data_IF_171384634530
#
_entry.id   IF_171384634530
#
_cell.length_a   1.000
_cell.length_b   1.000
_cell.length_c   1.000
_cell.angle_alpha   90.00
_cell.angle_beta   90.00
_cell.angle_gamma   90.00
#
_symmetry.space_group_name_H-M   'P 1'
#
loop_
_entity.id
_entity.type
_entity.pdbx_description
1 polymer ?
#
# COMPACT_ATOMS: atom_id res chain seq x y z
N UNK A 1 -8.39 -13.55 -14.50
CA UNK A 1 -7.56 -13.27 -13.49
C UNK A 1 -7.75 -12.10 -12.80
N UNK A 2 -7.87 -11.59 -11.91
CA UNK A 2 -8.43 -10.40 -11.39
C UNK A 2 -6.98 -10.25 -10.65
N UNK A 3 -6.82 -8.58 -10.46
CA UNK A 3 -6.00 -7.66 -9.75
C UNK A 3 -6.88 -7.67 -8.43
N UNK A 4 -5.94 -7.32 -7.31
CA UNK A 4 -6.80 -7.02 -6.10
C UNK A 4 -6.20 -5.45 -6.08
N UNK A 5 -7.53 -4.51 -5.41
CA UNK A 5 -7.42 -3.29 -5.30
C UNK A 5 -6.89 -2.96 -3.96
N UNK A 6 -6.99 -3.66 -2.89
CA UNK A 6 -6.31 -3.57 -1.73
C UNK A 6 -5.03 -4.14 -1.60
N UNK A 7 -3.87 -2.59 -1.26
CA UNK A 7 -2.76 -2.87 -0.44
C UNK A 7 -2.40 -3.91 0.23
N UNK A 8 -1.36 -5.11 0.59
CA UNK A 8 -0.68 -5.39 1.57
C UNK A 8 0.73 -5.43 2.15
N UNK A 9 0.45 -5.50 3.59
CA UNK A 9 2.00 -5.08 3.99
C UNK A 9 3.30 -5.77 2.87
N UNK A 10 3.36 -6.61 2.40
CA UNK A 10 4.19 -7.28 1.62
C UNK A 10 4.60 -6.56 0.57
N UNK A 11 3.79 -5.80 -0.14
CA UNK A 11 3.50 -5.05 -1.29
C UNK A 11 4.61 -3.51 -0.68
N UNK A 12 3.88 -3.14 0.78
CA UNK A 12 4.75 -2.06 1.03
C UNK A 12 6.11 -1.97 1.36
N UNK A 13 6.94 -3.43 2.05
CA UNK A 13 8.33 -3.63 2.24
C UNK A 13 8.32 -3.71 0.51
N UNK A 14 7.86 -4.14 -0.32
CA UNK A 14 8.67 -4.62 -1.81
C UNK A 14 9.04 -3.60 -2.47
N UNK A 15 7.23 -2.73 -2.42
CA UNK A 15 7.83 -0.89 -2.75
C UNK A 15 8.15 0.19 -2.35
N UNK A 16 8.60 -0.15 -1.51
CA UNK A 16 9.59 1.13 -0.71
C UNK A 16 10.54 0.09 -0.10
N UNK A 17 10.94 -1.23 0.42
CA UNK A 17 12.00 -1.43 0.83
C UNK A 17 12.38 -1.14 2.31
N UNK A 18 11.01 -0.98 3.12
CA UNK A 18 11.19 -0.58 4.35
C UNK A 18 11.24 -1.98 5.28
N UNK A 19 11.15 -2.39 6.54
CA UNK A 19 10.82 -3.73 6.88
C UNK A 19 9.38 -3.59 7.54
N UNK A 20 8.62 -5.19 7.37
CA UNK A 20 7.14 -5.31 7.82
C UNK A 20 6.56 -4.28 8.91
N UNK A 21 7.72 -3.95 9.50
CA UNK A 21 7.13 -3.35 10.64
C UNK A 21 6.95 -2.30 10.46
N UNK A 22 7.69 -1.25 9.94
CA UNK A 22 7.49 0.12 9.40
C UNK A 22 6.53 0.23 8.15
N UNK A 23 6.90 -0.70 7.54
CA UNK A 23 5.34 -0.90 6.48
C UNK A 23 4.03 -1.11 7.02
N UNK A 24 3.80 -1.89 7.84
CA UNK A 24 2.45 -1.96 8.72
C UNK A 24 2.41 -0.81 9.13
N UNK A 25 3.36 0.02 9.69
CA UNK A 25 3.37 1.27 10.38
C UNK A 25 2.34 2.10 9.86
N UNK A 26 2.61 2.33 8.21
CA UNK A 26 2.11 3.11 7.33
C UNK A 26 1.10 2.61 6.45
N UNK A 27 0.29 1.91 6.82
CA UNK A 27 -0.68 0.71 6.45
C UNK A 27 -1.78 1.09 7.71
N UNK A 28 -1.15 1.48 8.78
CA UNK A 28 -1.95 2.11 9.86
C UNK A 28 -2.14 3.63 10.14
N UNK A 29 -1.37 4.29 9.95
CA UNK A 29 -1.57 5.60 9.32
C UNK A 29 -2.55 6.10 8.33
N UNK A 30 -2.07 5.62 7.26
CA UNK A 30 -3.30 5.45 5.84
C UNK A 30 -4.60 4.99 6.59
N UNK A 31 -4.92 4.28 6.93
CA UNK A 31 -6.41 3.37 8.06
C UNK A 31 -6.86 4.40 8.42
N UNK A 32 -5.76 4.96 9.45
CA UNK A 32 -6.32 5.73 10.98
C UNK A 32 -6.86 7.11 9.94
N UNK A 33 -5.96 8.00 9.28
CA UNK A 33 -6.57 8.91 8.69
C UNK A 33 -7.66 8.64 7.39
N UNK A 34 -7.96 8.09 7.13
CA UNK A 34 -9.20 7.36 6.25
C UNK A 34 -10.39 6.93 7.11
N UNK A 35 -10.52 6.68 8.37
CA UNK A 35 -10.90 6.00 9.29
C UNK A 35 -12.30 4.80 8.68
N UNK A 36 -10.75 3.62 8.67
CA UNK A 36 -11.13 2.40 8.07
C UNK A 36 -10.06 1.54 8.40
N UNK A 37 -10.41 0.23 8.35
CA UNK A 37 -9.72 -0.53 9.01
C UNK A 37 -8.39 -1.29 7.72
N UNK A 38 -7.00 -1.62 8.41
CA UNK A 38 -5.62 -1.40 7.50
C UNK A 38 -6.23 -2.34 6.24
N UNK A 39 -6.89 -3.47 6.63
CA UNK A 39 -7.55 -4.60 4.84
C UNK A 39 -7.80 -3.67 3.83
N UNK A 40 -8.32 -2.92 4.17
CA UNK A 40 -9.25 -1.79 3.15
C UNK A 40 -8.42 -0.91 2.22
N UNK A 41 -7.09 -0.22 3.19
CA UNK A 41 -5.97 0.04 2.15
C UNK A 41 -6.22 -0.09 0.73
N UNK A 42 -6.36 0.92 -0.22
CA UNK A 42 -6.19 0.71 -1.92
C UNK A 42 -4.93 0.89 -1.91
N UNK A 43 -4.59 0.23 -3.13
CA UNK A 43 -2.98 0.82 -3.85
C UNK A 43 -3.29 2.24 -4.31
N UNK A 44 -4.11 3.05 -4.72
CA UNK A 44 -4.45 4.43 -5.10
C UNK A 44 -4.11 5.16 -3.67
N UNK A 45 -5.08 4.47 -2.41
CA UNK A 45 -4.98 5.62 -1.49
C UNK A 45 -3.68 5.64 -0.72
N UNK A 46 -2.63 4.11 -0.95
CA UNK A 46 -1.21 4.41 -0.88
C UNK A 46 -0.47 5.40 -1.18
N UNK A 47 -0.64 5.20 -2.85
CA UNK A 47 -0.34 6.20 -3.13
C UNK A 47 -0.37 7.60 -3.05
N UNK A 48 -1.70 7.85 -2.96
CA UNK A 48 -2.07 8.95 -3.06
C UNK A 48 -1.10 9.75 -1.20
N UNK A 49 -1.54 8.60 -0.13
CA UNK A 49 -0.79 9.39 0.84
C UNK A 49 0.81 9.20 0.58
N UNK A 50 1.77 8.55 -0.04
CA UNK A 50 3.01 8.61 0.23
C UNK A 50 3.59 9.66 -1.04
N UNK A 51 2.72 9.98 -2.04
CA UNK A 51 3.36 10.33 -3.39
C UNK A 51 4.14 9.44 -4.21
N UNK A 52 3.70 8.41 -4.22
CA UNK A 52 4.35 7.42 -4.74
C UNK A 52 3.64 7.11 -6.78
N UNK A 53 3.84 7.01 -7.50
CA UNK A 53 3.21 6.85 -8.70
C UNK A 53 2.42 5.31 -8.77
N UNK A 54 1.18 5.27 -9.13
CA UNK A 54 0.70 3.97 -8.96
C UNK A 54 0.96 3.28 -10.22
N UNK A 55 1.64 3.72 -11.50
CA UNK A 55 1.80 2.62 -12.23
C UNK A 55 3.04 1.92 -12.01
N UNK A 56 3.93 2.54 -11.44
CA UNK A 56 5.44 2.07 -10.91
C UNK A 56 4.88 0.85 -9.54
N UNK A 57 3.88 1.76 -9.17
CA UNK A 57 3.82 0.83 -7.82
C UNK A 57 2.96 -0.97 -8.46
N UNK A 58 1.84 -0.93 -9.17
CA UNK A 58 1.33 -1.95 -9.89
C UNK A 58 1.78 -2.31 -10.58
N UNK A 59 3.14 -2.09 -11.26
CA UNK A 59 4.21 -2.71 -12.06
C UNK A 59 5.49 -3.86 -11.15
N UNK A 60 5.37 -3.49 -10.10
CA UNK A 60 6.21 -3.74 -8.46
C UNK A 60 5.22 -4.97 -8.05
N UNK A 61 4.21 -4.73 -8.05
CA UNK A 61 3.26 -5.68 -7.42
C UNK A 61 2.95 -6.83 -8.14
N UNK A 62 2.69 -6.79 -9.60
CA UNK A 62 1.81 -7.27 -10.20
C UNK A 62 2.62 -7.75 -11.92
N UNK A 63 3.50 -6.58 -12.19
CA UNK A 63 4.52 -7.31 -13.42
C UNK A 63 5.87 -8.28 -13.14
#
# INVERSE_FOLDING_TARGET
MGRRICITTNDVELVTGQSYRQSLRVLHEIANALNKAVKFVTIEEFCNHTGLNIEQVEKTIFG
#
